data_IF_356053159912
#
_entry.id   IF_356053159912
#
_cell.length_a   1.000
_cell.length_b   1.000
_cell.length_c   1.000
_cell.angle_alpha   90.00
_cell.angle_beta   90.00
_cell.angle_gamma   90.00
#
_symmetry.space_group_name_H-M   'P 1'
#
loop_
_entity.id
_entity.type
_entity.pdbx_description
1 polymer ?
#
# COMPACT_ATOMS: atom_id res chain seq x y z
N UNK A 1 -2.53 -44.46 1.89
CA UNK A 1 -2.49 -42.89 0.79
C UNK A 1 -2.27 -41.65 1.93
N UNK A 2 -0.59 -41.22 2.34
CA UNK A 2 -1.07 -39.72 2.92
C UNK A 2 -0.59 -38.94 2.36
N UNK A 3 -1.80 -38.45 2.60
CA UNK A 3 -2.18 -36.69 1.32
C UNK A 3 -1.45 -36.34 2.43
N UNK A 4 -0.21 -35.20 1.70
CA UNK A 4 0.52 -34.90 2.40
C UNK A 4 -0.08 -33.62 2.45
N UNK A 5 -0.65 -32.71 3.34
CA UNK A 5 -1.16 -31.83 4.23
C UNK A 5 -0.03 -30.59 3.82
N UNK A 6 -0.57 -29.92 2.44
CA UNK A 6 0.18 -28.36 1.86
C UNK A 6 0.67 -27.38 3.12
N UNK A 7 1.09 -27.18 4.05
CA UNK A 7 1.33 -26.56 5.00
C UNK A 7 0.23 -25.18 4.35
N UNK A 8 -0.99 -24.87 5.25
CA UNK A 8 -1.58 -23.32 4.73
C UNK A 8 -0.74 -22.55 5.11
N UNK A 9 -0.74 -21.66 3.97
CA UNK A 9 0.24 -20.69 4.08
C UNK A 9 -0.80 -19.63 4.88
N UNK A 10 -0.23 -18.95 6.04
CA UNK A 10 -1.28 -18.25 6.59
C UNK A 10 -1.72 -16.84 6.35
N UNK A 11 -2.62 -16.96 5.96
CA UNK A 11 -3.57 -15.89 5.14
C UNK A 11 -3.36 -14.45 6.16
N UNK A 12 -3.00 -13.28 5.67
CA UNK A 12 -3.24 -12.66 6.65
C UNK A 12 -3.92 -11.27 6.00
N UNK A 13 -4.69 -10.43 6.78
CA UNK A 13 -5.48 -9.21 6.54
C UNK A 13 -4.57 -8.13 6.97
N UNK A 14 -4.71 -7.25 5.27
CA UNK A 14 -3.93 -6.11 4.52
C UNK A 14 -4.38 -4.83 4.93
N UNK A 15 -3.93 -4.20 5.52
CA UNK A 15 -4.41 -2.96 5.66
C UNK A 15 -3.81 -1.70 5.78
N UNK A 16 -4.07 -0.32 5.43
CA UNK A 16 -3.07 0.38 5.32
C UNK A 16 -3.51 2.02 6.30
N UNK A 17 -2.74 2.68 6.89
CA UNK A 17 -2.86 3.59 7.60
C UNK A 17 -2.91 5.00 6.77
N UNK A 18 -3.96 5.86 6.36
CA UNK A 18 -3.50 6.97 5.17
C UNK A 18 -3.03 8.09 5.71
N UNK A 19 -2.32 9.17 5.16
CA UNK A 19 -1.78 10.02 5.68
C UNK A 19 -0.74 9.88 6.83
N UNK A 20 0.14 8.61 6.90
CA UNK A 20 1.01 8.20 8.08
C UNK A 20 1.78 8.99 7.97
N UNK A 21 1.74 9.29 9.95
CA UNK A 21 2.91 9.66 10.11
C UNK A 21 2.89 9.32 11.89
N UNK A 22 4.04 9.76 11.88
CA UNK A 22 4.54 8.82 13.84
C UNK A 22 4.04 8.88 14.78
N UNK A 23 3.18 10.53 14.59
CA UNK A 23 1.98 10.45 15.39
C UNK A 23 0.97 9.69 15.34
N UNK A 24 0.04 9.51 14.30
CA UNK A 24 -1.19 9.11 13.88
C UNK A 24 -0.94 7.04 13.77
N UNK A 25 0.32 6.87 13.47
CA UNK A 25 1.14 5.27 13.88
C UNK A 25 0.48 4.77 15.09
N UNK A 26 1.14 6.11 16.62
CA UNK A 26 1.13 5.88 17.81
C UNK A 26 -0.34 5.54 18.15
N UNK A 27 -1.09 6.66 17.66
CA UNK A 27 -2.91 6.77 17.64
C UNK A 27 -3.41 5.28 17.59
N UNK A 28 -2.75 5.00 16.28
CA UNK A 28 -3.77 3.84 15.58
C UNK A 28 -3.37 2.52 16.63
N UNK A 29 -2.15 2.27 16.99
CA UNK A 29 -1.46 1.85 18.05
C UNK A 29 -2.27 1.31 19.76
N UNK A 30 -2.35 2.84 20.00
CA UNK A 30 -2.84 3.30 21.28
C UNK A 30 -4.13 2.67 21.34
N UNK A 31 -5.39 3.16 20.09
CA UNK A 31 -6.50 2.56 19.94
C UNK A 31 -6.73 0.63 19.63
N UNK A 32 -6.01 0.07 18.85
CA UNK A 32 -5.87 -1.16 18.85
C UNK A 32 -5.43 -1.70 20.09
N UNK A 33 -4.28 -1.09 20.98
CA UNK A 33 -4.61 -1.75 22.04
C UNK A 33 -5.35 -1.56 23.54
N UNK A 34 -6.21 -0.38 23.09
CA UNK A 34 -7.76 -0.24 23.92
C UNK A 34 -8.92 -0.59 23.27
N UNK A 35 -9.14 -0.79 22.08
CA UNK A 35 -10.40 -0.94 21.90
C UNK A 35 -10.25 -2.43 20.77
N UNK A 36 -9.13 -2.91 20.02
CA UNK A 36 -8.71 -3.54 19.83
C UNK A 36 -8.14 -5.01 20.27
N UNK A 37 -8.98 -5.14 21.75
CA UNK A 37 -7.92 -6.22 22.55
C UNK A 37 -7.73 -7.68 21.53
N UNK A 38 -6.47 -8.04 21.88
CA UNK A 38 -5.51 -8.80 21.26
C UNK A 38 -4.94 -8.55 19.99
N UNK A 39 -5.71 -7.71 19.05
CA UNK A 39 -5.08 -7.31 17.86
C UNK A 39 -3.30 -6.73 18.04
N UNK A 40 -3.08 -6.20 19.04
CA UNK A 40 -1.63 -5.83 18.78
C UNK A 40 -0.91 -6.80 19.25
N UNK A 41 -1.23 -8.09 19.60
CA UNK A 41 -0.40 -9.66 20.05
C UNK A 41 0.09 -9.92 18.76
N UNK A 42 -0.63 -9.60 17.61
CA UNK A 42 -0.57 -10.23 16.28
C UNK A 42 -0.44 -8.93 14.73
N UNK A 43 -0.28 -7.85 15.33
CA UNK A 43 0.21 -6.56 14.94
C UNK A 43 1.73 -6.54 14.12
N UNK A 44 1.59 -6.29 12.74
CA UNK A 44 3.14 -6.23 12.12
C UNK A 44 2.80 -5.47 11.30
N UNK A 45 3.89 -5.16 11.06
CA UNK A 45 4.53 -3.65 10.23
C UNK A 45 4.64 -4.83 8.89
N UNK A 46 4.11 -4.32 7.37
CA UNK A 46 4.48 -5.19 6.17
C UNK A 46 5.24 -3.92 5.70
N UNK A 47 7.04 -5.08 5.58
CA UNK A 47 7.26 -4.02 4.35
C UNK A 47 7.29 -4.55 3.06
N UNK A 48 7.02 -3.70 2.27
CA UNK A 48 6.88 -3.51 1.01
C UNK A 48 8.61 -3.87 0.31
N UNK A 49 8.51 -5.11 -0.19
CA UNK A 49 9.61 -5.81 -1.17
C UNK A 49 10.07 -4.43 -2.36
N UNK A 50 11.14 -4.12 -2.24
CA UNK A 50 12.40 -3.59 -2.93
C UNK A 50 11.49 -1.82 -2.41
N UNK A 51 10.53 -1.61 -1.53
CA UNK A 51 10.08 -0.35 -1.45
C UNK A 51 10.12 -0.01 0.08
N UNK A 52 11.19 -0.20 0.70
CA UNK A 52 11.05 0.39 2.24
C UNK A 52 10.91 1.67 2.27
N UNK A 53 10.56 2.76 1.64
CA UNK A 53 10.25 3.94 1.90
C UNK A 53 8.74 4.45 2.15
N UNK A 54 8.11 3.19 2.03
CA UNK A 54 6.91 2.80 1.98
C UNK A 54 7.04 1.97 3.76
N UNK A 55 6.09 2.69 4.80
CA UNK A 55 6.08 2.95 5.51
C UNK A 55 4.37 2.46 7.09
N UNK A 56 3.41 2.89 5.78
CA UNK A 56 2.31 2.80 6.06
C UNK A 56 1.07 1.27 6.01
N UNK A 57 1.94 0.55 5.65
CA UNK A 57 0.97 -1.13 5.50
C UNK A 57 1.29 -1.92 6.91
N UNK A 58 0.21 -2.84 7.71
CA UNK A 58 0.39 -3.53 8.69
C UNK A 58 -0.76 -4.46 8.03
N UNK A 59 -0.56 -5.74 8.57
CA UNK A 59 -1.30 -6.96 8.71
C UNK A 59 -1.54 -7.65 10.30
N UNK A 60 -2.45 -8.35 9.91
CA UNK A 60 -2.77 -9.30 11.17
C UNK A 60 -3.04 -10.43 10.97
N UNK A 61 -3.41 -11.87 11.94
CA UNK A 61 -3.94 -13.05 10.21
C UNK A 61 -5.50 -12.90 10.09
N UNK A 62 -5.61 -13.63 9.03
CA UNK A 62 -7.28 -13.46 8.32
C UNK A 62 -8.18 -14.12 9.58
N UNK A 63 -8.06 -14.05 10.53
CA UNK A 63 -8.85 -14.41 11.25
C UNK A 63 -10.35 -13.35 11.60
N UNK A 64 -11.35 -13.88 11.58
CA UNK A 64 -12.70 -13.49 11.78
C UNK A 64 -12.44 -11.58 13.01
N UNK A 65 -12.31 -12.75 13.95
CA UNK A 65 -12.43 -11.67 15.52
C UNK A 65 -11.58 -10.74 15.09
N UNK A 66 -10.10 -11.01 15.11
CA UNK A 66 -9.33 -9.87 14.90
C UNK A 66 -9.38 -8.45 13.84
N UNK A 67 -9.93 -9.39 12.37
CA UNK A 67 -9.93 -8.57 11.19
C UNK A 67 -11.48 -7.58 11.46
N UNK A 68 -12.27 -8.18 12.24
CA UNK A 68 -13.69 -7.22 12.41
C UNK A 68 -12.80 -6.22 13.69
N UNK A 69 -12.00 -6.47 14.81
CA UNK A 69 -11.56 -5.75 16.06
C UNK A 69 -10.98 -4.26 14.88
N UNK A 70 -10.09 -4.58 14.02
CA UNK A 70 -8.94 -3.65 13.33
C UNK A 70 -10.23 -2.85 12.80
N UNK A 71 -11.17 -3.41 12.04
CA UNK A 71 -12.49 -2.76 11.09
C UNK A 71 -12.90 -2.00 12.26
N UNK A 72 -13.42 -2.07 13.12
CA UNK A 72 -14.28 -1.45 14.28
C UNK A 72 -13.44 -0.43 14.82
N UNK A 73 -12.04 -0.40 14.86
CA UNK A 73 -11.08 0.38 15.19
C UNK A 73 -10.87 1.60 14.50
N UNK A 74 -10.82 1.13 12.98
CA UNK A 74 -10.54 1.93 11.72
C UNK A 74 -11.78 2.84 11.67
N UNK A 75 -13.40 2.07 11.93
CA UNK A 75 -14.58 2.89 11.43
C UNK A 75 -15.17 3.26 12.71
N UNK A 76 -14.78 3.17 14.11
CA UNK A 76 -15.38 4.03 15.03
C UNK A 76 -14.08 5.26 15.12
N UNK A 77 -13.02 5.42 14.99
CA UNK A 77 -12.04 6.69 15.00
C UNK A 77 -12.00 7.26 13.71
N UNK A 78 -11.82 9.02 14.19
CA UNK A 78 -12.05 10.05 12.95
C UNK A 78 -10.52 10.87 12.89
N UNK A 79 -9.47 10.16 13.77
CA UNK A 79 -8.10 11.01 14.38
C UNK A 79 -7.56 10.15 12.86
N UNK A 80 -7.52 9.52 12.47
CA UNK A 80 -6.81 8.52 11.68
C UNK A 80 -8.19 7.98 10.72
N UNK A 81 -7.13 7.89 9.25
CA UNK A 81 -8.09 6.79 8.34
C UNK A 81 -7.20 5.76 8.18
N UNK A 82 -7.71 4.24 8.17
CA UNK A 82 -7.60 3.30 7.68
C UNK A 82 -7.88 3.11 6.64
N UNK A 83 -7.22 2.29 5.33
CA UNK A 83 -7.51 1.94 4.35
C UNK A 83 -7.87 0.47 4.20
N UNK A 84 -8.88 -0.74 4.06
CA UNK A 84 -8.57 -2.09 3.89
C UNK A 84 -8.87 -2.75 2.93
N UNK A 85 -7.27 -3.07 2.54
CA UNK A 85 -7.19 -3.58 1.49
C UNK A 85 -7.73 -5.03 1.14
N UNK A 86 -7.65 -5.78 1.80
CA UNK A 86 -8.12 -7.41 1.76
C UNK A 86 -7.16 -8.35 2.48
N UNK A 87 -7.46 -9.51 2.08
CA UNK A 87 -6.71 -10.62 2.53
C UNK A 87 -5.52 -11.71 1.89
N UNK A 88 -4.83 -11.81 2.02
CA UNK A 88 -3.76 -12.12 1.32
C UNK A 88 -2.59 -13.04 1.86
N UNK A 89 -2.14 -14.38 0.82
CA UNK A 89 -0.61 -14.87 1.05
C UNK A 89 0.24 -13.53 1.43
N UNK A 90 1.37 -14.07 2.42
CA UNK A 90 2.24 -12.89 2.82
C UNK A 90 2.96 -13.05 1.72
N UNK A 91 3.55 -14.32 0.91
CA UNK A 91 4.45 -14.45 -0.27
C UNK A 91 3.56 -13.97 -1.48
N UNK A 92 2.51 -13.59 -1.39
CA UNK A 92 1.73 -13.24 -3.19
C UNK A 92 0.61 -12.10 -2.94
N UNK A 93 1.09 -10.63 -2.28
CA UNK A 93 0.46 -9.84 -2.07
C UNK A 93 1.11 -9.28 -3.77
N UNK A 94 0.05 -8.86 -4.63
CA UNK A 94 -0.01 -7.87 -6.04
C UNK A 94 0.47 -6.63 -5.44
N UNK A 95 1.65 -6.41 -6.67
CA UNK A 95 2.65 -5.00 -6.44
C UNK A 95 1.45 -3.78 -6.30
N UNK A 96 0.49 -3.94 -7.38
CA UNK A 96 -0.90 -3.22 -7.52
C UNK A 96 -1.64 -2.59 -6.30
N UNK A 97 -1.67 -3.13 -4.58
CA UNK A 97 -1.88 -2.58 -4.22
C UNK A 97 -1.07 -1.52 -3.14
N UNK A 98 -0.08 -1.78 -3.65
CA UNK A 98 0.69 -0.70 -3.04
C UNK A 98 1.02 0.67 -3.43
N UNK A 99 -0.27 1.10 -4.78
CA UNK A 99 -0.24 2.59 -5.34
C UNK A 99 1.43 2.85 -5.52
N UNK A 100 2.40 2.12 -5.94
CA UNK A 100 3.68 2.63 -6.48
C UNK A 100 3.00 3.60 -7.43
N UNK A 101 3.54 4.50 -7.82
CA UNK A 101 3.40 5.49 -8.48
C UNK A 101 4.56 4.42 -10.09
N UNK A 102 3.63 4.62 -10.83
CA UNK A 102 4.68 3.61 -12.15
C UNK A 102 5.38 5.12 -12.18
N UNK A 103 6.62 4.49 -12.55
CA UNK A 103 7.56 5.80 -13.15
C UNK A 103 6.85 5.91 -14.34
N UNK A 104 5.95 6.90 -14.34
CA UNK A 104 5.67 7.66 -15.63
C UNK A 104 6.88 8.26 -15.82
N UNK A 105 7.50 7.68 -16.95
CA UNK A 105 8.78 8.48 -17.66
C UNK A 105 7.69 9.48 -18.64
N UNK A 106 7.45 10.09 -18.14
CA UNK A 106 6.74 11.55 -19.20
C UNK A 106 8.04 12.18 -19.45
N UNK A 107 8.34 11.71 -20.09
CA UNK A 107 8.82 12.63 -21.37
C UNK A 107 8.36 13.99 -21.21
N UNK A 108 9.11 14.97 -20.58
CA UNK A 108 8.62 16.21 -20.62
C UNK A 108 8.14 17.16 -21.48
N UNK A 109 6.79 17.55 -21.12
CA UNK A 109 6.37 18.26 -22.93
C UNK A 109 6.82 19.15 -23.30
N UNK A 110 8.06 19.84 -22.35
CA UNK A 110 9.15 20.39 -22.79
C UNK A 110 9.92 19.87 -24.23
N UNK A 111 10.36 18.41 -24.18
CA UNK A 111 11.26 17.58 -25.06
C UNK A 111 10.07 18.18 -26.51
N UNK A 112 8.79 17.46 -26.38
CA UNK A 112 7.74 17.60 -27.00
C UNK A 112 7.08 18.66 -27.95
N UNK A 113 7.51 19.63 -27.35
CA UNK A 113 7.38 21.03 -27.99
C UNK A 113 8.89 21.80 -28.44
N UNK A 114 10.05 21.40 -28.20
CA UNK A 114 11.56 21.34 -28.43
C UNK A 114 11.23 21.10 -29.70
N UNK A 115 11.40 19.31 -30.01
CA UNK A 115 10.92 18.87 -30.86
C UNK A 115 10.26 19.33 -32.36
N UNK A 116 8.68 19.89 -31.80
CA UNK A 116 8.26 20.48 -32.99
C UNK A 116 8.38 22.02 -33.65
N UNK A 117 9.29 22.18 -32.47
CA UNK A 117 9.77 24.00 -33.10
C UNK A 117 10.90 23.58 -34.23
N UNK A 118 11.82 22.10 -33.73
CA UNK A 118 12.57 21.70 -34.51
C UNK A 118 12.48 21.51 -35.88
N UNK A 119 11.33 20.89 -36.17
CA UNK A 119 11.20 20.35 -37.27
C UNK A 119 10.77 21.53 -38.21
N UNK A 120 9.79 22.57 -37.77
CA UNK A 120 9.18 23.68 -37.92
C UNK A 120 10.28 24.26 -38.67
N UNK A 121 11.14 25.04 -37.81
CA UNK A 121 12.75 25.43 -38.69
C UNK A 121 13.35 25.03 -39.79
N UNK A 122 13.50 23.33 -39.58
CA UNK A 122 14.09 22.39 -40.66
C UNK A 122 13.26 22.68 -41.85
N UNK A 123 11.17 22.57 -41.53
CA UNK A 123 10.67 22.66 -42.99
C UNK A 123 10.50 24.37 -43.58
N UNK A 124 10.85 25.03 -43.00
CA UNK A 124 10.82 26.60 -43.23
C UNK A 124 12.09 26.81 -44.02
N UNK A 125 13.30 26.10 -43.27
CA UNK A 125 14.81 25.95 -43.70
C UNK A 125 14.93 25.24 -45.08
N UNK A 126 14.50 24.05 -45.27
CA UNK A 126 14.17 23.23 -47.02
C UNK A 126 13.88 23.57 -47.84
N UNK A 127 12.24 24.56 -47.57
CA UNK A 127 11.40 25.60 -48.43
C UNK A 127 11.94 26.80 -49.31
N UNK A 128 13.43 26.72 -49.20
CA UNK A 128 13.97 28.02 -49.85
C UNK A 128 14.78 27.50 -50.77
#
# INVERSE_FOLDING_TARGET
>A
MAETATPEIPKIFLFRLQNWSPEKEKLLYDKLKSEGKGVIDFWNRFEVPEHPEIKNFYFVPNEEDLVNKVKFVGLSNTAFLLDFIGSFDLSEIPESVFEIPERQVGVPISYIILGIVLLLIIFMGVLR
#
